data_IF_940230190987
#
_entry.id   IF_940230190987
#
_cell.length_a   1.000
_cell.length_b   1.000
_cell.length_c   1.000
_cell.angle_alpha   90.00
_cell.angle_beta   90.00
_cell.angle_gamma   90.00
#
_symmetry.space_group_name_H-M   'P 1'
#
loop_
_entity.id
_entity.type
_entity.pdbx_description
1 polymer ?
#
# COMPACT_ATOMS: atom_id res chain seq x y z
N UNK A 1 -6.86 -10.25 -22.59
CA UNK A 1 -7.39 -10.46 -21.65
C UNK A 1 -7.23 -9.40 -20.11
N UNK A 2 -8.39 -8.61 -20.07
CA UNK A 2 -7.93 -7.22 -19.64
C UNK A 2 -7.14 -6.57 -18.59
N UNK A 3 -6.10 -5.97 -18.71
CA UNK A 3 -4.68 -5.75 -17.64
C UNK A 3 -5.87 -4.82 -16.90
N UNK A 4 -6.79 -5.32 -16.07
CA UNK A 4 -7.57 -3.98 -15.25
C UNK A 4 -7.81 -4.85 -14.12
N UNK A 5 -8.15 -6.19 -13.96
CA UNK A 5 -7.67 -7.23 -12.77
C UNK A 5 -6.67 -6.79 -11.67
N UNK A 6 -5.56 -6.10 -12.18
CA UNK A 6 -4.64 -6.62 -11.50
C UNK A 6 -4.35 -4.98 -10.38
N UNK A 7 -5.33 -4.07 -10.13
CA UNK A 7 -5.24 -2.72 -9.31
C UNK A 7 -5.93 -2.54 -8.28
N UNK A 8 -5.61 -2.63 -6.77
CA UNK A 8 -5.92 -2.17 -5.43
C UNK A 8 -6.01 -0.34 -5.78
N UNK A 9 -7.55 0.49 -5.10
CA UNK A 9 -7.57 1.53 -4.87
C UNK A 9 -7.59 1.55 -3.48
N UNK A 10 -6.78 2.39 -2.32
CA UNK A 10 -6.87 2.79 -1.50
C UNK A 10 -7.19 4.41 -1.00
N UNK A 11 -8.37 3.98 -0.25
CA UNK A 11 -9.07 5.15 -0.01
C UNK A 11 -8.98 6.20 1.32
N UNK A 12 -8.11 7.13 1.40
CA UNK A 12 -8.08 7.64 2.84
C UNK A 12 -9.20 8.44 3.22
N UNK A 13 -9.09 8.65 4.51
CA UNK A 13 -10.00 9.72 5.44
C UNK A 13 -11.03 10.56 4.74
N UNK A 14 -10.33 11.59 3.33
CA UNK A 14 -10.79 12.75 2.94
C UNK A 14 -11.34 12.14 1.96
N UNK A 15 -11.20 10.84 1.46
CA UNK A 15 -12.01 10.41 0.23
C UNK A 15 -11.15 10.59 -0.79
N UNK A 16 -9.53 10.56 -0.46
CA UNK A 16 -8.54 10.54 -1.76
C UNK A 16 -8.14 9.21 -1.90
N UNK A 17 -8.12 8.54 -3.33
CA UNK A 17 -7.98 7.68 -3.68
C UNK A 17 -6.61 7.14 -4.41
N UNK A 18 -6.00 6.34 -3.43
CA UNK A 18 -4.53 5.68 -4.11
C UNK A 18 -4.61 4.36 -4.63
N UNK A 19 -4.04 4.30 -5.77
CA UNK A 19 -4.21 3.33 -6.57
C UNK A 19 -2.68 2.43 -6.58
N UNK A 20 -2.68 1.34 -5.94
CA UNK A 20 -1.65 0.38 -6.26
C UNK A 20 -1.62 -0.94 -7.07
N UNK A 21 -1.27 -1.41 -7.38
CA UNK A 21 -0.74 -2.88 -7.75
C UNK A 21 -1.07 -3.60 -6.88
N UNK A 22 -2.14 -4.65 -7.68
CA UNK A 22 -2.42 -5.79 -6.85
C UNK A 22 -1.00 -6.88 -5.82
N UNK A 23 -0.13 -7.01 -6.90
CA UNK A 23 1.13 -7.76 -6.35
C UNK A 23 1.62 -6.70 -5.23
N UNK A 24 1.66 -5.45 -5.39
CA UNK A 24 2.55 -4.73 -3.64
C UNK A 24 1.07 -4.74 -2.67
N UNK A 25 -0.30 -4.51 -3.40
CA UNK A 25 -1.07 -4.86 -2.06
C UNK A 25 -1.28 -6.42 -1.72
N UNK A 26 -0.49 -6.96 -2.29
CA UNK A 26 -0.57 -8.74 -1.54
C UNK A 26 0.93 -8.97 -0.67
N UNK A 27 1.69 -7.48 -0.89
CA UNK A 27 2.37 -7.67 0.28
C UNK A 27 2.24 -7.31 2.11
N UNK A 28 1.08 -7.23 1.41
CA UNK A 28 0.09 -6.87 3.16
C UNK A 28 -0.44 -7.82 3.23
N UNK A 29 -0.53 -8.77 4.32
CA UNK A 29 -1.28 -9.61 4.45
C UNK A 29 -2.92 -9.31 5.18
N UNK A 30 -3.01 -7.94 5.38
CA UNK A 30 -4.52 -7.63 6.04
C UNK A 30 -4.77 -6.86 4.51
N UNK A 31 -4.63 -6.35 3.64
CA UNK A 31 -5.18 -6.09 2.28
C UNK A 31 -5.47 -6.99 1.36
N UNK A 32 -4.13 -8.41 1.30
CA UNK A 32 -4.72 -9.33 0.85
C UNK A 32 -5.61 -10.30 1.63
N UNK A 33 -6.29 -9.96 2.87
CA UNK A 33 -7.00 -10.58 3.46
C UNK A 33 -8.69 -10.02 3.20
N UNK A 34 -8.34 -9.13 3.05
CA UNK A 34 -9.46 -8.06 2.66
C UNK A 34 -9.93 -7.77 1.18
N UNK A 35 -8.85 -8.54 0.29
CA UNK A 35 -8.88 -8.69 -1.13
C UNK A 35 -9.59 -9.70 -1.14
N UNK A 36 -9.52 -10.65 -0.59
CA UNK A 36 -9.78 -12.24 -0.99
C UNK A 36 -11.08 -12.38 0.20
N UNK A 37 -11.60 -11.57 0.61
CA UNK A 37 -12.64 -11.75 1.49
C UNK A 37 -13.82 -11.96 0.97
N UNK A 38 -15.05 -11.59 1.78
CA UNK A 38 -16.65 -11.97 1.07
C UNK A 38 -16.89 -10.49 0.66
N UNK A 39 -16.26 -9.31 1.28
CA UNK A 39 -16.02 -7.72 1.66
C UNK A 39 -15.99 -7.19 -0.13
N UNK A 40 -15.66 -7.88 -0.93
CA UNK A 40 -15.17 -7.92 -2.73
C UNK A 40 -16.73 -6.90 -3.16
N UNK A 41 -17.03 -5.93 -2.69
CA UNK A 41 -18.69 -5.46 -3.02
C UNK A 41 -18.64 -4.70 -4.13
N UNK A 42 -16.41 -3.95 -4.22
CA UNK A 42 -16.72 -2.97 -5.31
C UNK A 42 -15.54 -3.05 -5.83
N UNK A 43 -14.89 -4.15 -6.39
CA UNK A 43 -14.06 -4.96 -6.89
C UNK A 43 -12.52 -4.51 -6.81
N UNK A 44 -12.00 -3.37 -6.52
CA UNK A 44 -11.07 -2.90 -5.59
C UNK A 44 -10.63 -2.31 -4.63
N UNK A 45 -11.72 -2.03 -3.78
CA UNK A 45 -11.54 -0.57 -3.26
C UNK A 45 -11.27 -0.98 -1.79
N UNK A 46 -10.42 -0.07 -0.96
CA UNK A 46 -9.83 -0.68 0.30
C UNK A 46 -10.27 0.48 0.78
N UNK A 47 -10.85 0.74 1.85
CA UNK A 47 -11.15 2.61 2.98
C UNK A 47 -9.89 2.41 3.90
N UNK A 48 -9.83 3.27 3.98
CA UNK A 48 -8.52 3.30 4.93
C UNK A 48 -8.78 4.52 6.00
N UNK A 49 -10.39 4.76 6.27
CA UNK A 49 -10.82 6.37 6.94
C UNK A 49 -10.17 6.79 8.06
N UNK A 50 -9.24 6.21 8.80
CA UNK A 50 -8.46 6.41 9.39
C UNK A 50 -7.39 6.85 9.77
N UNK A 51 -6.95 6.83 8.29
CA UNK A 51 -5.22 7.90 8.02
C UNK A 51 -5.58 8.54 6.76
N UNK A 52 -4.77 9.94 7.24
CA UNK A 52 -4.64 11.03 6.62
C UNK A 52 -4.25 10.89 5.13
N UNK A 53 -4.43 11.46 4.10
CA UNK A 53 -4.25 11.56 2.94
C UNK A 53 -2.62 11.07 2.66
N UNK A 54 -1.95 11.91 3.25
CA UNK A 54 -0.24 11.98 3.14
C UNK A 54 0.78 10.46 3.97
N UNK A 55 -0.41 10.39 4.55
CA UNK A 55 -0.26 8.73 5.70
C UNK A 55 -0.44 7.31 4.29
N UNK A 56 -1.90 7.40 3.12
CA UNK A 56 -1.95 6.54 3.09
C UNK A 56 -1.33 6.39 1.90
N UNK A 57 -0.95 7.32 0.59
CA UNK A 57 -0.01 7.88 0.03
C UNK A 57 1.45 7.24 0.26
N UNK A 58 2.07 7.39 1.38
CA UNK A 58 3.45 7.23 1.83
C UNK A 58 3.40 5.73 1.79
N UNK A 59 2.35 5.34 2.47
CA UNK A 59 2.27 3.62 2.56
C UNK A 59 1.65 2.76 1.45
N UNK A 60 1.42 3.46 0.33
CA UNK A 60 1.04 3.13 -0.95
C UNK A 60 2.39 3.33 -1.60
N UNK A 61 3.28 4.16 -1.49
CA UNK A 61 4.77 4.17 -2.11
C UNK A 61 5.59 3.23 -1.52
N UNK A 62 5.70 3.05 -0.32
CA UNK A 62 6.39 1.82 0.56
C UNK A 62 6.18 0.54 0.42
N UNK A 63 4.70 0.03 -0.02
CA UNK A 63 4.20 -0.91 -1.02
C UNK A 63 4.58 -1.89 -2.37
N UNK A 64 5.03 -0.05 -3.38
CA UNK A 64 5.01 -0.16 -4.68
C UNK A 64 6.84 -0.47 -4.70
N UNK A 65 7.26 0.38 -3.83
CA UNK A 65 8.94 0.49 -3.33
C UNK A 65 9.32 -1.10 -3.09
N UNK A 66 8.93 -1.72 -1.41
CA UNK A 66 8.90 -2.87 -1.25
C UNK A 66 8.91 -4.08 -2.55
N UNK A 67 7.97 -3.92 -3.36
CA UNK A 67 7.49 -4.85 -4.57
C UNK A 67 8.67 -4.59 -5.41
N UNK A 68 9.16 -3.69 -6.29
CA UNK A 68 10.26 -3.09 -7.19
C UNK A 68 11.42 -3.61 -6.61
N UNK A 69 11.63 -3.53 -4.95
CA UNK A 69 13.51 -3.58 -4.93
C UNK A 69 13.10 -4.76 -3.86
N UNK A 70 12.02 -6.11 -3.72
CA UNK A 70 12.72 -7.51 -2.74
C UNK A 70 12.80 -8.45 -3.23
N UNK A 71 13.09 -8.38 -4.67
CA UNK A 71 13.94 -8.93 -5.63
C UNK A 71 15.15 -8.78 -6.12
N UNK A 72 15.46 -7.41 -6.08
CA UNK A 72 16.68 -6.58 -5.90
C UNK A 72 17.63 -7.40 -5.14
N UNK A 73 19.04 -8.00 -5.96
CA UNK A 73 20.24 -7.97 -4.60
C UNK A 73 20.56 -6.66 -4.18
N UNK A 74 20.65 -6.28 -3.09
CA UNK A 74 21.12 -5.11 -2.87
C UNK A 74 22.41 -5.08 -2.77
N UNK A 75 23.22 -6.00 -3.09
CA UNK A 75 24.97 -5.63 -3.34
C UNK A 75 25.09 -5.38 -4.76
N UNK A 76 24.19 -5.30 -5.80
CA UNK A 76 24.20 -4.82 -7.60
C UNK A 76 23.46 -3.55 -8.03
N UNK A 77 22.35 -3.22 -6.83
CA UNK A 77 21.45 -1.77 -7.22
C UNK A 77 21.25 -1.34 -6.24
N UNK A 78 21.98 0.02 -6.82
CA UNK A 78 21.54 1.10 -5.63
C UNK A 78 20.08 1.02 -4.99
N UNK A 79 19.76 1.18 -4.32
CA UNK A 79 18.71 0.69 -3.63
C UNK A 79 17.87 2.48 -3.11
N UNK A 80 17.14 3.18 -3.41
CA UNK A 80 16.76 4.58 -2.94
C UNK A 80 16.49 4.65 -1.93
N UNK A 81 16.88 5.34 -0.72
CA UNK A 81 16.62 5.49 0.44
C UNK A 81 15.12 5.85 0.69
N UNK A 82 14.17 4.89 0.97
CA UNK A 82 13.04 5.67 1.38
C UNK A 82 13.23 6.52 2.84
N UNK A 83 12.70 8.02 2.34
CA UNK A 83 13.00 9.33 3.23
C UNK A 83 11.64 9.22 3.65
N UNK A 84 11.18 9.35 5.03
CA UNK A 84 9.98 9.25 6.01
C UNK A 84 10.15 10.33 6.68
N UNK A 85 9.39 11.84 6.93
CA UNK A 85 9.24 12.76 7.54
C UNK A 85 9.38 11.90 9.13
N UNK A 86 9.65 13.09 9.80
CA UNK A 86 9.76 12.78 11.19
C UNK A 86 8.02 12.98 11.67
N UNK A 87 7.57 13.91 10.99
CA UNK A 87 6.22 14.53 11.76
C UNK A 87 4.78 13.53 11.47
N UNK A 88 5.54 12.60 9.93
CA UNK A 88 4.25 11.17 9.86
C UNK A 88 4.62 9.84 10.45
N UNK A 89 6.04 9.82 11.20
CA UNK A 89 6.54 8.73 11.16
C UNK A 89 5.63 7.81 12.60
N UNK A 90 4.65 8.70 12.81
CA UNK A 90 3.43 7.97 14.29
C UNK A 90 2.69 7.42 13.32
N UNK A 91 2.13 8.23 12.84
CA UNK A 91 1.20 7.93 11.81
C UNK A 91 1.09 6.97 11.10
N UNK A 92 2.44 6.63 10.18
CA UNK A 92 3.27 6.07 9.18
C UNK A 92 3.17 4.47 9.96
N UNK A 93 3.72 4.35 11.11
CA UNK A 93 4.01 3.24 12.09
C UNK A 93 2.44 2.41 12.21
N UNK A 94 1.71 3.23 12.47
CA UNK A 94 0.04 2.80 12.40
C UNK A 94 -1.17 1.83 11.51
N UNK A 95 -0.35 2.54 10.26
CA UNK A 95 -0.74 2.46 9.12
C UNK A 95 0.33 1.27 8.63
N UNK A 96 1.22 1.16 9.30
CA UNK A 96 2.12 -0.05 8.85
C UNK A 96 2.04 -1.29 9.35
N UNK A 97 2.08 -1.13 10.68
CA UNK A 97 1.20 -2.02 11.98
C UNK A 97 -0.18 -2.97 11.79
N UNK A 98 -1.22 -1.76 10.97
CA UNK A 98 -2.73 -2.26 10.78
C UNK A 98 -2.56 -2.81 9.16
N UNK A 99 -1.61 -3.04 8.04
CA UNK A 99 -1.38 -3.43 7.09
C UNK A 99 -0.24 -4.23 7.26
N UNK A 100 -0.22 -4.36 8.61
CA UNK A 100 1.24 -5.88 8.98
C UNK A 100 2.43 -5.84 7.79
N UNK A 101 3.51 -4.65 7.41
CA UNK A 101 3.88 -3.87 6.52
C UNK A 101 5.82 -4.39 7.00
#
# INVERSE_FOLDING_TARGET
MSDTDGLVNLVASDGSEHTISIEAALLSPTLKTMLEGPFKKDGSKIELTNFEPHVVQKAAEYLQHKLKYQDVDVKKEDVPEFVVPTEMSLELLLIADYLNI
#
